data_IF_514796937573
#
_entry.id   IF_514796937573
#
_cell.length_a   1.000
_cell.length_b   1.000
_cell.length_c   1.000
_cell.angle_alpha   90.00
_cell.angle_beta   90.00
_cell.angle_gamma   90.00
#
_symmetry.space_group_name_H-M   'P 1'
#
loop_
_entity.id
_entity.type
_entity.pdbx_description
1 polymer ?
#
# COMPACT_ATOMS: atom_id res chain seq x y z
N UNK A 1 -4.89 30.83 -26.60
CA UNK A 1 -3.82 30.13 -26.38
C UNK A 1 -3.56 29.55 -24.51
N UNK A 2 -3.70 28.26 -24.41
CA UNK A 2 -3.19 28.14 -22.81
C UNK A 2 -2.03 27.73 -22.47
N UNK A 3 -1.77 28.61 -21.56
CA UNK A 3 -0.52 28.39 -21.10
C UNK A 3 0.53 27.08 -20.64
N UNK A 4 1.41 26.85 -21.06
CA UNK A 4 1.97 25.04 -20.59
C UNK A 4 1.94 24.97 -19.01
N UNK A 5 1.64 23.79 -18.53
CA UNK A 5 1.47 23.77 -17.17
C UNK A 5 3.00 23.91 -16.54
N UNK A 6 2.88 24.52 -15.48
CA UNK A 6 3.99 24.99 -15.02
C UNK A 6 4.95 23.63 -14.64
N UNK A 7 6.23 24.21 -14.66
CA UNK A 7 7.29 22.87 -14.33
C UNK A 7 6.91 22.22 -12.87
N UNK A 8 6.55 20.90 -13.33
CA UNK A 8 6.05 19.91 -12.00
C UNK A 8 6.80 20.30 -10.57
N UNK A 9 5.88 20.76 -10.08
CA UNK A 9 6.54 21.39 -8.44
C UNK A 9 7.42 19.60 -7.27
N UNK A 10 8.71 19.65 -7.23
CA UNK A 10 9.02 18.75 -6.79
C UNK A 10 8.35 17.52 -5.87
N UNK A 11 7.33 18.73 -4.64
CA UNK A 11 6.72 18.57 -3.57
C UNK A 11 5.43 17.72 -4.37
N UNK A 12 4.78 18.08 -5.38
CA UNK A 12 4.22 17.19 -5.57
C UNK A 12 4.03 15.95 -6.37
N UNK A 13 5.20 15.99 -6.56
CA UNK A 13 5.87 14.59 -7.68
C UNK A 13 6.11 13.95 -6.65
N UNK A 14 6.63 14.24 -5.28
CA UNK A 14 7.08 13.26 -4.13
C UNK A 14 5.85 12.52 -4.06
N UNK A 15 4.55 13.39 -3.62
CA UNK A 15 2.99 13.03 -2.99
C UNK A 15 2.51 12.00 -4.06
N UNK A 16 2.33 12.17 -5.36
CA UNK A 16 2.35 11.21 -6.57
C UNK A 16 2.87 10.00 -6.35
N UNK A 17 4.28 9.98 -6.21
CA UNK A 17 4.90 8.71 -6.17
C UNK A 17 4.83 8.33 -4.55
N UNK A 18 4.74 8.68 -3.71
CA UNK A 18 4.20 8.18 -2.32
C UNK A 18 2.82 7.98 -2.45
N UNK A 19 2.12 8.31 -3.12
CA UNK A 19 0.29 8.04 -3.10
C UNK A 19 0.29 6.50 -3.28
N UNK A 20 1.23 6.47 -5.04
CA UNK A 20 1.42 5.02 -6.01
C UNK A 20 1.57 3.89 -5.15
N UNK A 21 2.73 4.13 -4.71
CA UNK A 21 3.54 3.44 -3.84
C UNK A 21 3.38 3.07 -2.29
N UNK A 22 2.79 3.95 -1.90
CA UNK A 22 1.68 4.01 -0.40
C UNK A 22 0.71 2.93 -0.77
N UNK A 23 0.12 3.53 -1.93
CA UNK A 23 -0.95 2.04 -2.24
C UNK A 23 -0.86 0.58 -2.02
N UNK A 24 0.27 0.32 -3.21
CA UNK A 24 0.76 -1.04 -3.48
C UNK A 24 1.13 -1.45 -1.77
N UNK A 25 1.86 -0.89 -1.18
CA UNK A 25 2.56 -1.05 0.02
C UNK A 25 0.96 -1.43 1.05
N UNK A 26 0.26 -0.81 0.90
CA UNK A 26 -1.25 -0.63 1.41
C UNK A 26 -1.84 -2.19 1.43
N UNK A 27 -1.83 -2.36 0.32
CA UNK A 27 -2.35 -3.73 -0.66
C UNK A 27 -1.69 -4.69 0.38
N UNK A 28 -0.39 -4.99 -0.31
CA UNK A 28 0.06 -6.37 0.05
C UNK A 28 0.11 -6.46 1.75
N UNK A 29 0.38 -5.51 2.71
CA UNK A 29 0.18 -5.17 4.06
C UNK A 29 -1.65 -5.47 4.50
N UNK A 30 -2.52 -5.52 3.71
CA UNK A 30 -3.51 -5.49 3.96
C UNK A 30 -3.88 -7.33 3.37
N UNK A 31 -3.62 -7.57 2.75
CA UNK A 31 -3.81 -8.67 1.97
C UNK A 31 -3.65 -10.27 2.50
N UNK A 32 -2.45 -10.30 3.41
CA UNK A 32 -2.49 -11.07 4.30
C UNK A 32 -3.54 -11.56 5.24
N UNK A 33 -4.10 -10.63 5.67
CA UNK A 33 -5.22 -10.47 6.82
C UNK A 33 -6.46 -10.41 6.39
N UNK A 34 -6.88 -10.76 5.02
CA UNK A 34 -8.50 -10.08 4.20
C UNK A 34 -8.92 -11.21 4.52
N UNK A 35 -10.76 -11.36 4.80
CA UNK A 35 -11.68 -11.34 5.53
C UNK A 35 -11.30 -12.27 6.84
N UNK A 36 -10.46 -11.94 7.99
CA UNK A 36 -10.09 -12.24 8.70
C UNK A 36 -10.88 -11.09 9.87
N UNK A 37 -11.26 -11.95 10.88
CA UNK A 37 -11.98 -10.94 11.96
C UNK A 37 -10.90 -10.07 12.63
N UNK A 38 -11.73 -9.06 13.35
CA UNK A 38 -10.96 -7.94 13.95
C UNK A 38 -9.90 -8.80 15.43
N UNK A 39 -11.12 -9.69 15.65
CA UNK A 39 -10.15 -10.25 16.56
C UNK A 39 -8.85 -11.04 16.59
N UNK A 40 -9.10 -11.55 15.15
CA UNK A 40 -7.51 -12.43 14.70
C UNK A 40 -6.74 -11.05 14.65
N UNK A 41 -6.91 -9.65 14.37
CA UNK A 41 -5.61 -8.63 14.18
C UNK A 41 -5.28 -8.33 15.12
N UNK A 42 -6.05 -8.17 16.34
CA UNK A 42 -5.43 -8.38 17.61
C UNK A 42 -4.81 -9.14 18.09
N UNK A 43 -4.91 -10.55 18.04
CA UNK A 43 -3.89 -11.23 18.45
C UNK A 43 -2.77 -11.53 17.40
N UNK A 44 -3.09 -11.11 16.08
CA UNK A 44 -1.96 -11.95 15.07
C UNK A 44 -1.69 -10.14 14.45
N UNK A 45 -1.11 -9.45 15.43
CA UNK A 45 -0.83 -8.06 14.74
C UNK A 45 0.10 -7.89 13.04
N UNK A 46 -0.33 -7.18 12.08
CA UNK A 46 0.86 -7.38 10.96
C UNK A 46 1.92 -6.41 11.24
N UNK A 47 2.90 -6.71 11.49
CA UNK A 47 4.60 -5.64 12.10
C UNK A 47 5.41 -5.30 10.83
N UNK A 48 5.11 -6.50 9.88
CA UNK A 48 5.74 -6.43 8.78
C UNK A 48 5.35 -6.95 7.40
N UNK A 49 6.00 -6.82 5.85
CA UNK A 49 5.31 -7.50 4.59
C UNK A 49 5.59 -8.99 5.17
N UNK A 50 4.60 -9.87 4.61
CA UNK A 50 4.64 -11.22 5.19
C UNK A 50 4.16 -12.14 4.23
N UNK A 51 4.41 -13.67 3.99
CA UNK A 51 3.92 -14.39 2.89
C UNK A 51 2.60 -14.82 3.60
N UNK A 52 1.56 -15.18 2.84
CA UNK A 52 0.54 -16.52 3.06
C UNK A 52 -0.68 -15.75 2.94
N UNK A 53 -1.62 -15.84 3.65
CA UNK A 53 -2.72 -15.21 3.45
C UNK A 53 -3.72 -16.10 3.12
N UNK A 54 -4.81 -15.48 2.60
CA UNK A 54 -6.27 -16.05 1.46
C UNK A 54 -5.77 -16.97 0.62
N UNK A 55 -4.72 -15.88 -0.20
CA UNK A 55 -4.10 -16.49 -1.89
C UNK A 55 -2.83 -17.17 -1.74
N UNK A 56 -1.95 -16.93 -0.77
CA UNK A 56 -0.84 -17.99 -0.42
C UNK A 56 0.13 -16.91 -0.99
N UNK A 57 0.14 -15.96 -0.90
CA UNK A 57 0.96 -14.80 -1.71
C UNK A 57 2.23 -14.43 -1.35
N UNK A 58 3.70 -14.68 -2.03
CA UNK A 58 4.87 -14.78 -1.45
C UNK A 58 4.79 -12.85 -0.66
N UNK A 59 6.05 -12.55 0.09
CA UNK A 59 6.23 -11.59 0.68
C UNK A 59 6.23 -10.03 -0.38
N UNK A 60 5.19 -9.53 0.25
CA UNK A 60 5.37 -7.95 -0.76
C UNK A 60 4.86 -8.15 -2.03
N UNK A 61 3.53 -9.15 -1.98
CA UNK A 61 3.03 -9.18 -3.15
C UNK A 61 1.93 -9.01 -3.16
#
# INVERSE_FOLDING_TARGET
MKQPPSPLNEKTLDRVHGSMIGMAIGDALGAHVKFEPRQYLVENPVTDLQAGGTWGLKKGQ
#
